data_IF_455920045275
#
_entry.id   IF_455920045275
#
_cell.length_a   1.000
_cell.length_b   1.000
_cell.length_c   1.000
_cell.angle_alpha   90.00
_cell.angle_beta   90.00
_cell.angle_gamma   90.00
#
_symmetry.space_group_name_H-M   'P 1'
#
loop_
_entity.id
_entity.type
_entity.pdbx_description
1 polymer ?
#
# COMPACT_ATOMS: atom_id res chain seq x y z
N UNK A 1 -15.84 8.41 1.36
CA UNK A 1 -14.72 7.88 2.39
C UNK A 1 -13.70 7.21 1.52
N UNK A 2 -14.27 5.92 0.89
CA UNK A 2 -13.71 5.23 0.16
C UNK A 2 -12.83 5.16 -1.21
N UNK A 3 -13.21 6.18 -2.17
CA UNK A 3 -12.33 6.36 -3.05
C UNK A 3 -11.32 7.67 -2.74
N UNK A 4 -11.52 8.56 -1.61
CA UNK A 4 -10.44 9.13 -1.20
C UNK A 4 -9.19 8.25 -0.83
N UNK A 5 -9.52 7.44 -0.17
CA UNK A 5 -8.80 6.80 0.52
C UNK A 5 -8.04 5.98 -0.33
N UNK A 6 -8.60 5.26 -1.61
CA UNK A 6 -8.05 5.09 -2.68
C UNK A 6 -6.77 5.58 -3.69
N UNK A 7 -7.22 6.86 -4.08
CA UNK A 7 -6.44 8.22 -4.40
C UNK A 7 -5.10 8.46 -3.60
N UNK A 8 -5.37 8.13 -1.90
CA UNK A 8 -4.23 8.66 -1.32
C UNK A 8 -3.33 7.41 -1.42
N UNK A 9 -3.79 5.82 -1.45
CA UNK A 9 -2.67 4.86 -1.55
C UNK A 9 -2.31 4.94 -2.79
N UNK A 10 -3.11 5.28 -4.15
CA UNK A 10 -2.42 5.00 -5.60
C UNK A 10 -1.36 6.82 -5.56
N UNK A 11 -1.62 7.61 -5.15
CA UNK A 11 -0.90 8.73 -4.56
C UNK A 11 0.39 8.02 -4.21
N UNK A 12 0.46 7.30 -2.78
CA UNK A 12 1.62 6.91 -2.16
C UNK A 12 2.11 5.53 -3.12
N UNK A 13 2.07 4.95 -3.65
CA UNK A 13 2.21 4.12 -4.95
C UNK A 13 3.29 4.68 -5.86
N UNK A 14 2.55 5.95 -6.43
CA UNK A 14 3.15 6.54 -7.58
C UNK A 14 4.15 7.53 -6.63
N UNK A 15 4.04 8.13 -5.95
CA UNK A 15 5.45 8.41 -4.97
C UNK A 15 6.51 7.75 -4.93
N UNK A 16 6.47 6.33 -4.57
CA UNK A 16 7.46 5.48 -4.57
C UNK A 16 7.87 4.70 -6.07
N UNK A 17 6.95 4.81 -6.90
CA UNK A 17 7.08 4.61 -8.11
C UNK A 17 8.29 5.71 -8.77
N UNK A 18 7.52 7.09 -8.99
CA UNK A 18 8.80 7.93 -9.21
C UNK A 18 9.81 8.36 -8.45
N UNK A 19 9.96 8.42 -7.00
CA UNK A 19 10.78 9.11 -6.50
C UNK A 19 11.79 7.32 -5.85
N UNK A 20 11.25 6.17 -5.77
CA UNK A 20 11.88 5.40 -5.10
C UNK A 20 13.44 4.85 -5.73
N UNK A 21 12.95 5.28 -7.21
CA UNK A 21 14.68 5.46 -7.64
C UNK A 21 16.00 6.03 -7.45
N UNK A 22 15.66 7.29 -7.15
CA UNK A 22 16.31 8.36 -6.72
C UNK A 22 16.68 8.32 -5.24
N UNK A 23 16.31 8.00 -4.25
CA UNK A 23 16.74 7.08 -3.09
C UNK A 23 17.79 6.80 -2.58
N UNK A 24 19.15 6.89 -2.10
CA UNK A 24 20.11 6.50 -1.76
C UNK A 24 19.71 5.23 -0.66
N UNK A 25 20.41 4.07 -1.21
CA UNK A 25 20.24 2.77 -0.59
C UNK A 25 18.72 2.23 0.08
N UNK A 26 17.89 2.53 -1.49
CA UNK A 26 16.58 2.18 -1.38
C UNK A 26 16.63 0.59 -1.34
N UNK A 27 17.26 -0.55 -1.64
CA UNK A 27 17.18 -1.32 -1.59
C UNK A 27 17.36 -2.02 0.09
N UNK A 28 18.21 -1.33 0.98
CA UNK A 28 18.47 -1.37 2.43
C UNK A 28 16.91 -0.76 3.23
N UNK A 29 15.93 0.00 2.69
CA UNK A 29 15.12 0.82 3.23
C UNK A 29 13.81 -0.66 2.64
N UNK A 30 14.24 -1.08 1.53
CA UNK A 30 13.07 -2.08 0.89
C UNK A 30 12.88 -3.45 1.73
N UNK A 31 14.41 -3.90 2.33
CA UNK A 31 14.68 -4.85 2.90
C UNK A 31 13.48 -5.21 3.88
N UNK A 32 12.88 -6.55 4.14
CA UNK A 32 11.83 -7.37 5.26
C UNK A 32 12.50 -6.53 6.50
N UNK A 33 11.19 -5.82 7.08
CA UNK A 33 11.74 -5.73 8.64
C UNK A 33 11.48 -6.80 9.42
N UNK A 34 12.69 -7.21 10.38
CA UNK A 34 12.96 -8.51 10.98
C UNK A 34 12.70 -8.28 12.68
N UNK A 35 12.76 -6.80 12.93
CA UNK A 35 13.15 -6.33 14.22
C UNK A 35 12.75 -4.99 14.33
N UNK A 36 12.20 -4.63 15.30
CA UNK A 36 11.61 -3.40 16.13
C UNK A 36 11.81 -1.92 15.53
N UNK A 37 11.63 -1.42 15.00
CA UNK A 37 11.42 0.21 14.45
C UNK A 37 10.98 0.82 15.25
N UNK A 38 12.31 1.83 15.53
CA UNK A 38 11.71 3.04 16.75
C UNK A 38 12.17 4.37 16.44
N UNK A 39 11.28 5.02 16.79
CA UNK A 39 11.67 6.53 16.48
C UNK A 39 10.51 7.90 16.84
N UNK A 40 10.95 8.84 17.43
CA UNK A 40 10.37 9.53 17.54
C UNK A 40 8.75 10.25 16.75
N UNK A 41 7.93 10.36 17.03
CA UNK A 41 6.69 11.12 15.53
C UNK A 41 6.07 11.55 16.50
N UNK A 42 5.26 12.74 15.92
CA UNK A 42 4.12 13.11 15.99
C UNK A 42 3.01 12.69 15.32
N UNK A 43 2.13 12.63 16.18
CA UNK A 43 0.68 11.54 16.61
C UNK A 43 -0.42 12.12 16.55
N UNK A 44 -1.80 12.12 16.02
CA UNK A 44 -2.62 12.13 16.21
C UNK A 44 -3.69 11.22 16.14
N UNK A 45 -4.24 10.80 17.55
CA UNK A 45 -5.36 9.55 17.33
C UNK A 45 -6.47 10.18 17.22
N UNK A 46 -7.29 9.83 15.88
CA UNK A 46 -8.82 10.68 15.54
C UNK A 46 -9.17 11.94 15.31
N UNK A 47 -9.65 12.18 14.88
CA UNK A 47 -11.01 13.65 14.65
C UNK A 47 -10.86 14.08 16.07
N UNK A 48 -10.37 15.44 16.18
CA UNK A 48 -10.79 16.41 17.21
C UNK A 48 -9.40 16.58 18.51
N UNK A 49 -8.76 15.02 18.60
CA UNK A 49 -7.57 15.41 19.26
C UNK A 49 -6.26 16.26 19.17
N UNK A 50 -5.58 16.58 20.20
CA UNK A 50 -4.75 17.56 19.80
C UNK A 50 -3.36 16.57 18.71
N UNK A 51 -2.41 17.08 18.25
CA UNK A 51 -1.14 16.77 18.28
C UNK A 51 -0.08 16.57 19.58
N UNK A 52 0.30 14.95 19.54
CA UNK A 52 1.14 14.93 20.61
C UNK A 52 2.77 14.66 19.95
N UNK A 53 3.58 15.07 20.81
CA UNK A 53 5.05 13.78 20.60
C UNK A 53 4.92 12.52 21.18
N UNK A 54 5.12 11.48 20.73
CA UNK A 54 5.55 10.17 20.89
C UNK A 54 6.89 9.42 20.61
N UNK A 55 7.25 8.50 21.45
CA UNK A 55 7.86 7.22 21.04
C UNK A 55 7.03 6.29 20.52
N UNK A 56 7.18 5.84 19.27
CA UNK A 56 6.56 5.00 18.54
C UNK A 56 7.30 3.45 18.24
N UNK A 57 6.83 2.35 18.55
CA UNK A 57 7.89 1.22 18.55
C UNK A 57 6.58 0.45 17.56
N UNK A 58 7.20 0.29 16.13
CA UNK A 58 6.65 -0.62 15.54
C UNK A 58 7.25 -2.34 15.26
N UNK A 59 6.77 -3.39 15.85
CA UNK A 59 7.07 -4.49 16.63
C UNK A 59 6.52 -5.67 15.16
N UNK A 60 7.19 -6.04 14.38
CA UNK A 60 6.97 -6.67 13.47
C UNK A 60 6.44 -8.51 13.87
N UNK A 61 5.80 -9.79 13.43
CA UNK A 61 5.68 -10.70 14.17
C UNK A 61 6.74 -11.52 14.25
N UNK A 62 6.72 -12.60 15.67
CA UNK A 62 8.16 -13.14 15.80
C UNK A 62 8.71 -13.94 14.49
N UNK A 63 9.38 -13.88 14.77
CA UNK A 63 10.61 -14.44 13.24
C UNK A 63 10.66 -16.11 12.98
N UNK A 64 10.68 -16.27 14.59
CA UNK A 64 10.31 -17.78 14.66
C UNK A 64 8.98 -18.73 13.88
N UNK A 65 7.91 -17.80 14.19
CA UNK A 65 6.55 -17.84 14.03
C UNK A 65 6.49 -17.89 12.86
N UNK A 66 7.28 -16.77 12.19
CA UNK A 66 7.37 -16.49 10.55
C UNK A 66 7.70 -17.51 9.51
N UNK A 67 8.98 -17.55 10.24
CA UNK A 67 10.06 -19.03 9.88
C UNK A 67 9.05 -20.25 9.30
N UNK A 68 8.75 -20.88 10.40
CA UNK A 68 7.50 -22.01 10.80
C UNK A 68 6.55 -21.67 9.52
N UNK A 69 5.82 -20.74 9.72
CA UNK A 69 4.91 -20.15 8.22
C UNK A 69 4.81 -20.79 7.32
N UNK A 70 6.29 -19.61 6.94
CA UNK A 70 6.80 -19.92 5.50
C UNK A 70 7.19 -21.39 5.19
N UNK A 71 7.98 -22.19 6.10
CA UNK A 71 8.17 -23.57 6.11
C UNK A 71 7.27 -24.31 5.69
N UNK A 72 6.14 -24.30 6.95
CA UNK A 72 4.82 -24.80 6.23
C UNK A 72 4.02 -24.13 4.85
N UNK A 73 4.00 -23.26 4.38
CA UNK A 73 3.03 -23.27 3.27
C UNK A 73 4.41 -23.31 1.71
N UNK A 74 5.40 -23.36 2.08
CA UNK A 74 6.39 -24.43 1.00
C UNK A 74 6.10 -25.97 0.82
N UNK A 75 5.32 -26.90 2.18
CA UNK A 75 5.44 -27.77 2.18
C UNK A 75 3.69 -28.39 1.61
N UNK A 76 2.82 -27.27 1.74
CA UNK A 76 1.68 -27.48 0.84
C UNK A 76 1.58 -27.45 -0.07
N UNK A 77 1.07 -27.98 -0.95
CA UNK A 77 0.44 -28.21 -2.38
C UNK A 77 0.46 -26.69 -3.26
N UNK A 78 0.76 -26.45 -4.62
CA UNK A 78 0.13 -25.46 -5.03
C UNK A 78 -1.23 -25.20 -5.13
N UNK A 79 -2.33 -25.81 -5.16
CA UNK A 79 -3.32 -26.00 -5.35
C UNK A 79 -4.51 -25.76 -4.07
N UNK A 80 -3.62 -26.27 -2.66
CA UNK A 80 -3.76 -26.00 -1.37
C UNK A 80 -3.61 -25.05 -0.24
N UNK A 81 -2.80 -24.01 -1.64
CA UNK A 81 -2.60 -22.80 -0.77
C UNK A 81 -3.87 -21.66 -0.60
N UNK A 82 -4.60 -21.88 0.25
CA UNK A 82 -5.14 -21.18 1.42
C UNK A 82 -4.13 -20.16 1.57
N UNK A 83 -4.33 -18.90 1.69
CA UNK A 83 -2.99 -17.98 1.94
C UNK A 83 -2.47 -18.59 3.35
N UNK A 84 -1.12 -17.60 3.20
CA UNK A 84 -0.79 -17.88 4.78
C UNK A 84 -1.59 -17.10 5.61
N UNK A 85 -1.81 -18.10 7.07
CA UNK A 85 -1.80 -16.85 8.06
C UNK A 85 -1.08 -16.00 8.02
N UNK A 86 -1.36 -14.54 8.61
CA UNK A 86 -1.32 -13.52 8.42
C UNK A 86 -0.74 -13.11 9.73
N UNK A 87 0.04 -13.08 9.94
CA UNK A 87 1.29 -13.14 11.12
C UNK A 87 1.60 -11.48 11.25
N UNK A 88 0.49 -10.83 12.38
CA UNK A 88 0.92 -9.33 12.46
C UNK A 88 1.32 -9.52 13.77
N UNK A 89 2.15 -7.79 13.40
CA UNK A 89 2.48 -7.48 14.91
C UNK A 89 1.74 -6.43 15.40
N UNK A 90 2.50 -5.17 15.67
CA UNK A 90 1.93 -4.06 16.91
C UNK A 90 2.54 -3.11 16.15
N UNK A 91 1.73 -1.50 16.77
CA UNK A 91 2.37 -0.52 16.68
C UNK A 91 2.17 0.37 18.08
N UNK A 92 3.21 0.16 19.26
CA UNK A 92 2.55 0.92 20.27
C UNK A 92 3.64 2.48 20.59
N UNK A 93 2.79 3.29 21.06
CA UNK A 93 3.16 4.51 21.49
C UNK A 93 3.66 5.24 22.77
N UNK A 94 4.15 5.72 22.98
CA UNK A 94 5.04 5.97 24.54
C UNK A 94 5.22 7.25 25.02
N UNK A 95 4.87 7.85 26.21
CA UNK A 95 5.63 9.64 26.44
C UNK A 95 6.98 9.50 26.48
N UNK A 96 7.50 8.41 26.98
CA UNK A 96 9.02 8.76 27.00
C UNK A 96 9.65 7.38 26.34
N UNK A 97 11.08 7.55 25.49
CA UNK A 97 11.61 6.85 25.24
C UNK A 97 12.46 6.05 26.82
N UNK A 98 12.46 4.91 27.10
CA UNK A 98 13.42 4.00 27.96
C UNK A 98 14.03 3.25 27.54
N UNK A 99 15.26 2.82 27.74
CA UNK A 99 16.37 2.01 27.58
C UNK A 99 16.02 0.39 28.04
N UNK A 100 16.13 -0.45 26.59
CA UNK A 100 16.41 -1.70 26.98
C UNK A 100 15.32 -2.18 26.86
N UNK A 101 15.37 -3.33 28.15
CA UNK A 101 13.86 -4.35 28.85
C UNK A 101 12.80 -3.55 29.44
N UNK A 102 13.44 -1.96 30.23
CA UNK A 102 12.01 -1.38 30.61
C UNK A 102 10.86 -0.74 29.63
N UNK A 103 11.42 -0.43 28.55
CA UNK A 103 10.53 0.24 27.13
C UNK A 103 9.59 -1.51 27.52
N UNK A 104 9.58 -2.30 27.30
CA UNK A 104 8.66 -3.17 27.09
C UNK A 104 7.52 -3.94 28.11
N UNK A 105 8.13 -3.51 29.59
CA UNK A 105 7.66 -3.11 30.53
C UNK A 105 6.30 -1.77 30.64
N UNK A 106 7.13 -0.52 30.17
CA UNK A 106 6.29 0.60 29.95
C UNK A 106 4.56 0.10 29.54
N UNK A 107 3.83 1.08 30.06
CA UNK A 107 2.85 0.66 29.77
C UNK A 107 2.39 2.10 28.56
N UNK A 108 2.33 1.76 27.42
CA UNK A 108 1.81 2.27 26.40
C UNK A 108 0.43 3.64 26.57
N UNK A 109 0.63 4.61 25.81
CA UNK A 109 -0.52 5.59 25.80
C UNK A 109 -1.63 4.98 24.56
N UNK A 110 -1.25 4.48 23.25
CA UNK A 110 -2.00 3.52 22.60
C UNK A 110 -0.85 2.61 21.61
N UNK A 111 -1.99 1.47 21.25
CA UNK A 111 -1.69 1.01 20.39
C UNK A 111 -1.88 0.49 19.02
N UNK A 112 -1.90 0.11 17.97
CA UNK A 112 -2.62 -0.31 16.92
C UNK A 112 -2.20 -1.67 16.52
N UNK A 113 -3.61 -2.47 16.77
CA UNK A 113 -3.22 -3.89 16.22
C UNK A 113 -4.16 -4.23 14.48
N UNK A 114 -4.12 -4.93 14.11
CA UNK A 114 -5.45 -5.43 13.21
C UNK A 114 -5.10 -4.28 11.67
N UNK A 115 -3.77 -3.50 11.59
CA UNK A 115 -4.19 -2.20 10.52
C UNK A 115 -4.35 -3.11 9.23
N UNK A 116 -5.22 -2.38 8.47
CA UNK A 116 -6.04 -3.00 7.14
C UNK A 116 -5.76 -1.82 5.87
N UNK A 117 -4.85 -0.70 6.13
CA UNK A 117 -4.45 0.34 5.63
C UNK A 117 -3.50 1.35 6.40
N UNK A 118 -2.75 1.80 5.30
CA UNK A 118 -1.65 3.08 5.86
C UNK A 118 -1.16 2.89 4.55
N UNK A 119 -0.94 4.40 4.83
CA UNK A 119 -0.60 5.49 3.19
C UNK A 119 -0.17 6.88 3.72
N UNK A 120 0.20 7.31 2.71
CA UNK A 120 0.70 8.86 2.95
C UNK A 120 0.05 9.73 2.82
N UNK A 121 -0.34 10.64 3.31
CA UNK A 121 -1.19 11.79 2.99
C UNK A 121 -0.68 12.61 1.98
N UNK A 122 -1.48 13.05 0.60
CA UNK A 122 -1.10 14.07 0.01
C UNK A 122 -1.22 15.18 0.33
N UNK A 123 -0.24 16.28 0.53
CA UNK A 123 -0.15 17.68 0.99
C UNK A 123 -0.78 18.63 0.74
N UNK A 124 -1.37 19.91 1.31
CA UNK A 124 -2.35 20.54 0.49
C UNK A 124 -1.85 21.19 -0.75
N UNK A 125 0.01 21.51 -0.91
CA UNK A 125 0.27 21.46 -2.04
C UNK A 125 1.14 20.97 -2.34
N UNK A 126 1.64 20.91 -4.48
CA UNK A 126 2.79 20.16 -4.60
C UNK A 126 3.98 20.40 -3.76
N UNK A 127 4.45 21.76 -3.85
CA UNK A 127 5.88 22.16 -3.11
C UNK A 127 6.30 21.47 -1.91
N UNK A 128 5.07 20.83 -1.29
CA UNK A 128 5.38 20.10 0.12
C UNK A 128 5.73 19.00 -0.11
N UNK A 129 5.55 18.18 -1.49
CA UNK A 129 5.56 16.79 -1.30
C UNK A 129 6.47 16.08 -1.00
N UNK A 130 7.77 17.06 -1.21
CA UNK A 130 8.94 16.39 -0.91
C UNK A 130 9.82 16.41 0.97
N UNK A 131 8.94 17.18 1.10
CA UNK A 131 8.88 17.41 3.27
C UNK A 131 8.12 17.00 3.81
N UNK A 132 7.28 16.61 3.25
CA UNK A 132 5.61 15.81 3.55
C UNK A 132 6.03 14.35 4.04
N UNK A 133 5.87 14.10 6.16
CA UNK A 133 6.01 12.92 6.34
C UNK A 133 4.78 12.16 6.92
N UNK A 134 3.86 12.86 6.17
CA UNK A 134 2.39 12.66 6.89
C UNK A 134 1.76 11.51 6.06
N UNK A 135 1.52 10.55 7.30
CA UNK A 135 0.93 9.30 7.10
C UNK A 135 -0.19 8.81 7.73
N UNK A 136 -1.08 8.27 7.24
CA UNK A 136 -2.38 7.56 8.24
C UNK A 136 -2.46 6.00 8.01
N UNK A 137 -2.81 5.77 8.95
CA UNK A 137 -2.75 4.38 9.30
C UNK A 137 -4.24 4.08 10.28
N UNK A 138 -4.97 3.76 9.17
CA UNK A 138 -6.23 2.99 9.76
C UNK A 138 -6.39 1.18 10.27
N UNK A 139 -6.63 1.02 11.56
CA UNK A 139 -6.88 -0.58 12.14
C UNK A 139 -7.64 -0.15 13.22
N UNK A 140 -7.52 -1.37 14.22
CA UNK A 140 -7.51 -1.28 15.44
C UNK A 140 -7.36 -0.58 16.24
N UNK A 141 -7.39 0.08 17.05
CA UNK A 141 -6.90 1.36 17.84
C UNK A 141 -7.36 0.96 19.82
N UNK A 142 -6.30 0.47 20.51
CA UNK A 142 -6.34 0.40 21.90
C UNK A 142 -5.42 1.56 22.49
N UNK A 143 -6.79 2.51 22.91
CA UNK A 143 -6.24 3.37 23.94
C UNK A 143 -6.49 2.70 25.41
N UNK A 144 -5.16 2.76 26.03
CA UNK A 144 -4.66 2.29 27.33
C UNK A 144 -4.95 3.24 28.53
N UNK A 145 -6.34 3.88 28.72
CA UNK A 145 -7.05 4.18 29.57
C UNK A 145 -6.98 3.35 30.77
N UNK A 146 -7.82 4.19 32.22
CA UNK A 146 -8.49 3.32 32.82
C UNK A 146 -9.95 3.65 33.14
N UNK A 147 -10.98 2.82 32.40
CA UNK A 147 -10.84 1.47 31.87
C UNK A 147 -10.10 1.78 30.06
N UNK A 148 -9.34 0.68 29.43
CA UNK A 148 -9.00 0.45 28.48
C UNK A 148 -10.17 0.38 27.37
N UNK A 149 -9.98 1.54 26.30
CA UNK A 149 -10.89 1.24 25.11
C UNK A 149 -9.89 0.82 24.00
N UNK A 150 -10.45 0.51 23.18
CA UNK A 150 -10.54 -0.54 21.46
C UNK A 150 -11.88 -0.40 20.64
N UNK A 151 -11.10 0.27 19.91
CA UNK A 151 -11.92 0.75 18.49
C UNK A 151 -11.35 0.35 17.50
N UNK A 152 -11.93 -0.07 16.56
CA UNK A 152 -11.83 0.34 14.70
C UNK A 152 -11.69 1.74 14.26
N UNK A 153 -10.33 2.58 13.96
CA UNK A 153 -10.76 4.10 13.64
C UNK A 153 -9.14 4.23 12.80
N UNK A 154 -8.47 5.24 12.95
CA UNK A 154 -7.06 5.67 12.03
C UNK A 154 -6.47 6.86 13.38
N UNK A 155 -5.45 6.67 12.99
CA UNK A 155 -4.14 7.63 13.23
C UNK A 155 -3.17 8.56 12.24
N UNK A 156 -3.35 9.48 12.69
CA UNK A 156 -2.01 10.35 11.88
C UNK A 156 -0.80 10.42 12.58
N UNK A 157 0.24 9.72 11.41
CA UNK A 157 1.69 10.32 12.11
C UNK A 157 2.09 10.91 10.99
N UNK A 158 3.19 11.27 11.91
CA UNK A 158 4.13 12.57 11.26
C UNK A 158 5.84 12.14 11.90
N UNK A 159 6.23 11.51 11.35
CA UNK A 159 7.87 10.62 11.53
C UNK A 159 8.55 12.06 11.47
N UNK A 160 9.37 12.28 12.95
CA UNK A 160 10.73 13.22 13.07
C UNK A 160 11.68 12.97 11.95
N UNK A 161 11.77 13.61 11.36
CA UNK A 161 12.93 14.49 9.94
C UNK A 161 14.44 14.18 10.71
N UNK A 162 15.29 13.53 10.66
CA UNK A 162 16.82 13.70 11.10
C UNK A 162 17.25 13.89 10.03
N UNK A 163 18.65 15.33 10.99
CA UNK A 163 19.13 15.70 9.67
C UNK A 163 19.74 14.57 8.73
N UNK A 164 19.99 15.33 7.41
CA UNK A 164 20.45 14.57 5.85
C UNK A 164 19.41 13.65 5.38
N UNK A 165 18.44 13.62 5.78
CA UNK A 165 17.79 12.84 5.26
C UNK A 165 16.20 13.40 4.31
N UNK A 166 15.94 12.52 3.71
CA UNK A 166 14.66 13.43 3.05
C UNK A 166 13.35 13.20 3.80
N UNK A 167 12.37 13.92 3.32
CA UNK A 167 11.07 13.45 4.18
C UNK A 167 10.53 12.43 3.05
N UNK A 168 10.60 12.35 1.79
CA UNK A 168 10.38 11.35 1.53
C UNK A 168 11.26 9.71 1.89
N UNK A 169 12.53 10.10 2.55
CA UNK A 169 13.02 8.80 2.95
C UNK A 169 12.65 8.11 4.09
N UNK A 170 12.21 9.25 4.51
CA UNK A 170 11.75 8.75 6.32
C UNK A 170 10.09 8.33 6.29
N UNK A 171 9.43 9.10 5.22
CA UNK A 171 8.14 8.40 5.33
C UNK A 171 7.96 6.78 5.05
N UNK A 172 9.12 6.55 3.75
CA UNK A 172 9.54 4.83 3.56
C UNK A 172 10.04 4.14 4.87
N UNK A 173 10.76 4.97 5.57
CA UNK A 173 11.56 4.29 6.98
C UNK A 173 10.32 3.76 7.53
N UNK A 174 9.27 4.67 7.72
CA UNK A 174 8.06 4.28 8.60
C UNK A 174 6.81 3.57 7.55
N UNK A 175 6.79 3.50 6.62
CA UNK A 175 5.71 2.97 5.66
C UNK A 175 6.16 1.51 5.42
N UNK A 176 7.91 1.45 5.23
CA UNK A 176 8.04 -0.10 4.93
C UNK A 176 7.71 -1.34 6.46
N UNK A 177 8.09 -0.84 7.65
CA UNK A 177 8.16 -1.82 8.51
C UNK A 177 6.99 -1.55 8.93
N UNK A 178 5.96 -0.58 8.40
CA UNK A 178 4.49 -1.02 8.89
C UNK A 178 3.76 -1.88 8.17
N UNK A 179 3.94 -1.80 6.81
CA UNK A 179 3.58 -2.62 5.85
C UNK A 179 4.24 -4.31 6.02
N UNK A 180 5.14 -4.33 6.32
CA UNK A 180 6.10 -5.70 6.67
C UNK A 180 4.98 -5.92 8.22
N UNK A 181 4.73 -5.37 9.19
CA UNK A 181 3.96 -5.35 10.70
C UNK A 181 2.38 -6.09 10.08
N UNK A 182 1.86 -5.78 9.09
CA UNK A 182 0.78 -6.00 9.34
C UNK A 182 0.45 -6.58 7.98
N UNK A 183 1.47 -6.99 7.16
CA UNK A 183 1.43 -7.90 5.70
C UNK A 183 0.38 -6.80 4.77
N UNK A 184 0.67 -5.74 4.51
CA UNK A 184 -0.26 -4.35 3.98
C UNK A 184 0.63 -4.76 2.58
N UNK A 185 -0.40 -4.80 1.33
CA UNK A 185 0.14 -3.94 0.14
C UNK A 185 1.26 -5.22 -0.40
N UNK A 186 1.34 -6.43 -0.25
CA UNK A 186 2.18 -7.56 -0.72
C UNK A 186 3.20 -7.87 0.38
N UNK A 187 3.29 -7.12 1.11
CA UNK A 187 4.89 -6.95 2.31
C UNK A 187 4.33 -8.26 3.10
N UNK A 188 4.94 -8.88 3.87
CA UNK A 188 6.94 -8.42 3.76
C UNK A 188 7.49 -9.40 2.66
N UNK A 189 6.84 -9.64 1.50
CA UNK A 189 7.68 -10.01 0.42
C UNK A 189 7.93 -9.38 -0.42
N UNK A 190 6.71 -8.76 -1.70
CA UNK A 190 7.08 -7.70 -2.36
C UNK A 190 5.83 -6.75 -2.67
N UNK A 191 6.06 -5.51 -2.28
CA UNK A 191 5.15 -4.81 -2.78
C UNK A 191 4.07 -5.12 -4.02
N UNK A 192 3.21 -4.94 -3.84
CA UNK A 192 2.30 -5.20 -5.30
C UNK A 192 1.78 -4.29 -5.86
N UNK A 193 2.44 -4.37 -7.52
CA UNK A 193 2.16 -2.55 -8.17
C UNK A 193 1.25 -3.24 -9.25
N UNK A 194 -0.04 -3.30 -9.13
CA UNK A 194 -0.84 -3.80 -9.66
C UNK A 194 -2.23 -3.28 -9.85
N UNK A 195 -2.60 -2.67 -11.09
CA UNK A 195 -4.38 -2.10 -10.89
C UNK A 195 -5.49 -3.24 -10.78
N UNK A 196 -5.20 -4.32 -11.28
CA UNK A 196 -6.22 -5.27 -10.81
C UNK A 196 -5.81 -5.86 -9.90
N UNK A 197 -5.44 -5.80 -8.81
CA UNK A 197 -5.26 -6.74 -7.54
C UNK A 197 -5.21 -5.59 -6.46
N UNK A 198 -6.46 -6.20 -5.62
CA UNK A 198 -6.76 -5.69 -4.83
C UNK A 198 -5.97 -5.34 -2.96
N UNK A 199 -4.39 -6.03 -3.13
CA UNK A 199 -3.97 -6.04 -2.39
C UNK A 199 -3.15 -4.47 -2.86
N UNK A 200 -3.13 -4.07 -4.17
CA UNK A 200 -1.81 -3.32 -4.84
C UNK A 200 -2.39 -1.96 -4.10
N UNK A 201 -1.34 -0.52 -3.70
CA UNK A 201 -1.53 0.94 -3.51
C UNK A 201 -1.91 1.12 -5.06
N UNK A 202 -1.77 0.76 -5.90
CA UNK A 202 -2.52 0.80 -7.51
C UNK A 202 -3.82 0.42 -8.18
N UNK A 203 -4.58 -0.51 -6.84
CA UNK A 203 -5.80 -0.86 -7.43
C UNK A 203 -6.63 0.05 -7.94
N UNK A 204 -7.78 -0.19 -8.45
CA UNK A 204 -8.27 0.68 -9.28
C UNK A 204 -7.72 1.42 -10.06
N UNK A 205 -6.90 2.48 -10.05
CA UNK A 205 -6.56 2.80 -10.84
C UNK A 205 -7.13 3.65 -12.04
N UNK A 206 -7.51 4.56 -12.40
CA UNK A 206 -8.69 4.73 -13.22
C UNK A 206 -7.37 4.72 -14.62
N UNK A 207 -6.91 4.53 -15.69
CA UNK A 207 -6.59 4.83 -17.01
C UNK A 207 -6.95 5.75 -17.60
N UNK A 208 -8.22 6.25 -17.74
CA UNK A 208 -8.78 6.94 -18.54
C UNK A 208 -9.39 8.04 -17.88
N UNK A 209 -10.14 9.45 -18.41
CA UNK A 209 -10.59 10.51 -17.54
C UNK A 209 -12.12 10.40 -16.69
N UNK A 210 -12.37 8.74 -16.65
CA UNK A 210 -13.77 8.65 -16.06
C UNK A 210 -13.43 8.19 -14.50
N UNK A 211 -14.00 9.62 -13.85
CA UNK A 211 -13.35 9.24 -11.95
C UNK A 211 -14.19 8.16 -11.39
N UNK A 212 -13.25 7.03 -10.94
CA UNK A 212 -14.42 5.82 -10.14
C UNK A 212 -15.32 5.13 -10.72
N UNK A 213 -15.29 3.93 -10.46
CA UNK A 213 -15.51 2.35 -10.87
C UNK A 213 -17.11 2.24 -10.43
N UNK A 214 -17.28 2.69 -8.99
CA UNK A 214 -19.09 2.42 -8.65
C UNK A 214 -19.21 3.46 -8.43
N UNK A 215 -21.20 3.21 -9.03
CA UNK A 215 -22.07 3.81 -9.14
C UNK A 215 -22.67 4.11 -7.58
N UNK A 216 -23.68 4.86 -7.83
CA UNK A 216 -24.19 5.27 -6.76
C UNK A 216 -25.42 3.91 -6.28
N UNK A 217 -25.52 3.57 -7.20
CA UNK A 217 -26.40 2.16 -7.41
C UNK A 217 -25.80 0.93 -6.31
N UNK A 218 -24.43 0.94 -6.98
CA UNK A 218 -24.08 0.32 -6.82
C UNK A 218 -23.40 -0.25 -4.80
N UNK A 219 -23.25 1.07 -4.68
CA UNK A 219 -22.71 1.30 -2.57
C UNK A 219 -24.49 0.94 -2.22
N UNK A 220 -25.63 1.71 -3.14
CA UNK A 220 -27.27 1.14 -2.30
C UNK A 220 -27.12 0.08 -2.00
N UNK A 221 -26.34 -0.80 -3.07
CA UNK A 221 -26.62 -2.54 -3.37
C UNK A 221 -26.22 -3.12 -1.74
N UNK A 222 -24.78 -2.66 -1.59
CA UNK A 222 -24.15 -3.05 -0.95
C UNK A 222 -24.83 -2.44 0.89
N UNK A 223 -25.39 -1.53 0.60
CA UNK A 223 -26.09 -1.33 2.01
C UNK A 223 -27.42 -2.15 2.29
N UNK A 224 -28.16 -2.57 0.75
CA UNK A 224 -28.97 -3.48 1.19
C UNK A 224 -28.89 -4.81 1.50
N UNK A 225 -27.41 -5.38 1.43
CA UNK A 225 -27.06 -6.61 1.61
C UNK A 225 -27.61 -7.36 2.90
N UNK A 226 -27.86 -8.49 3.10
CA UNK A 226 -28.35 -9.25 4.35
C UNK A 226 -26.49 -8.96 5.18
N UNK A 227 -26.61 -8.31 6.43
CA UNK A 227 -25.62 -8.12 7.37
C UNK A 227 -24.54 -6.84 7.20
N UNK A 228 -25.06 -6.32 6.67
CA UNK A 228 -24.21 -4.96 5.89
C UNK A 228 -24.29 -3.65 7.01
N UNK A 229 -25.35 -3.71 8.39
CA UNK A 229 -25.25 -2.75 9.21
C UNK A 229 -24.61 -3.16 10.43
N UNK A 230 -24.07 -4.63 10.19
CA UNK A 230 -22.62 -4.77 11.67
C UNK A 230 -21.63 -4.92 11.25
N UNK A 231 -21.48 -4.35 9.69
CA UNK A 231 -20.28 -4.57 8.67
C UNK A 231 -18.88 -3.55 9.59
N UNK A 232 -18.05 -3.67 10.43
CA UNK A 232 -16.65 -3.14 10.63
C UNK A 232 -16.56 -2.28 9.38
N UNK A 233 -15.46 -1.04 9.52
CA UNK A 233 -14.95 -0.36 8.84
C UNK A 233 -13.86 -1.02 7.34
N UNK A 234 -12.98 -1.98 8.14
CA UNK A 234 -12.45 -3.16 7.37
C UNK A 234 -13.33 -3.79 6.19
N UNK A 235 -14.15 -4.29 6.58
CA UNK A 235 -15.61 -5.35 6.43
C UNK A 235 -16.29 -4.20 5.10
N UNK A 236 -16.32 -3.12 5.49
CA UNK A 236 -17.13 -1.93 4.09
C UNK A 236 -15.79 -1.64 2.78
N UNK A 237 -14.87 -1.65 3.57
CA UNK A 237 -13.67 -0.98 2.95
C UNK A 237 -13.24 -2.22 1.87
N UNK A 238 -13.18 -3.90 2.41
CA UNK A 238 -12.77 -5.23 2.07
C UNK A 238 -14.51 -5.23 0.76
N UNK A 239 -15.79 -4.68 0.69
CA UNK A 239 -16.28 -5.12 0.16
C UNK A 239 -16.31 -4.02 -0.77
N UNK A 240 -16.40 -3.05 -0.80
CA UNK A 240 -16.08 -1.96 -1.67
C UNK A 240 -15.46 -2.12 -2.57
N UNK A 241 -13.53 -3.13 -2.34
CA UNK A 241 -12.73 -3.30 -3.12
C UNK A 241 -13.07 -4.70 -3.96
N UNK A 242 -13.29 -5.34 -3.14
CA UNK A 242 -14.76 -6.16 -3.90
C UNK A 242 -15.53 -6.22 -5.08
N UNK A 243 -16.51 -5.45 -4.89
CA UNK A 243 -17.28 -4.68 -5.62
C UNK A 243 -16.74 -3.68 -6.77
N UNK A 244 -15.44 -3.15 -6.39
CA UNK A 244 -15.03 -2.01 -7.46
C UNK A 244 -13.75 -3.36 -8.58
N UNK A 245 -13.08 -4.46 -8.29
CA UNK A 245 -12.83 -5.35 -8.75
C UNK A 245 -13.93 -5.78 -9.74
N UNK A 246 -15.13 -6.24 -9.45
CA UNK A 246 -16.25 -6.67 -10.65
C UNK A 246 -16.28 -5.43 -11.52
N UNK A 247 -16.50 -4.64 -10.81
CA UNK A 247 -17.19 -3.61 -12.21
C UNK A 247 -15.71 -3.16 -13.06
N UNK A 248 -14.69 -2.98 -12.82
CA UNK A 248 -13.57 -3.35 -13.44
C UNK A 248 -13.55 -3.89 -14.85
N UNK A 249 -13.45 -5.61 -14.28
CA UNK A 249 -13.81 -6.39 -14.96
C UNK A 249 -14.78 -6.22 -16.14
N UNK A 250 -15.93 -5.55 -16.00
CA UNK A 250 -17.24 -5.70 -16.50
C UNK A 250 -16.71 -4.62 -17.38
N UNK A 251 -16.24 -3.43 -17.08
CA UNK A 251 -16.07 -1.97 -17.90
C UNK A 251 -14.68 -2.46 -19.64
N UNK A 252 -13.50 -3.16 -19.07
CA UNK A 252 -12.94 -3.56 -19.65
C UNK A 252 -13.30 -4.85 -20.75
N UNK A 253 -14.16 -5.28 -20.56
CA UNK A 253 -15.59 -6.55 -21.06
C UNK A 253 -16.00 -5.65 -22.29
N UNK A 254 -16.57 -4.64 -22.13
CA UNK A 254 -17.45 -3.35 -22.59
C UNK A 254 -16.65 -2.87 -23.99
N UNK A 255 -16.98 -3.51 -25.56
CA UNK A 255 -15.95 -2.70 -26.76
C UNK A 255 -16.24 -1.06 -26.34
N UNK A 256 -15.11 -0.67 -26.41
CA UNK A 256 -15.32 0.65 -26.38
C UNK A 256 -16.06 1.58 -27.41
N UNK A 257 -17.01 2.08 -28.07
CA UNK A 257 -17.80 2.40 -29.43
C UNK A 257 -16.59 3.50 -29.97
N UNK A 258 -16.17 2.67 -30.72
CA UNK A 258 -15.29 3.38 -32.21
C UNK A 258 -14.88 4.57 -31.89
N UNK A 259 -13.61 4.67 -31.44
CA UNK A 259 -12.92 6.14 -31.46
C UNK A 259 -12.19 6.23 -33.18
N UNK A 260 -12.81 7.07 -33.74
CA UNK A 260 -12.71 7.61 -35.07
C UNK A 260 -11.63 6.82 -35.55
N UNK A 261 -11.56 5.69 -36.32
CA UNK A 261 -10.82 5.16 -37.71
C UNK A 261 -10.07 7.23 -38.38
N UNK A 262 -8.68 7.23 -38.06
CA UNK A 262 -8.16 8.10 -38.55
C UNK A 262 -7.44 7.54 -39.97
N UNK A 263 -8.87 7.17 -41.18
CA UNK A 263 -8.37 7.65 -42.33
C UNK A 263 -7.23 8.78 -42.66
N UNK A 264 -5.87 7.95 -42.70
CA UNK A 264 -4.83 9.17 -42.72
C UNK A 264 -3.84 8.30 -43.68
N UNK A 265 -4.11 8.68 -44.75
CA UNK A 265 -3.28 8.70 -46.05
C UNK A 265 -1.27 8.37 -45.70
N UNK A 266 -1.63 7.18 -46.51
CA UNK A 266 -0.66 6.96 -46.96
C UNK A 266 -0.31 6.64 -48.32
N UNK A 267 -0.31 7.60 -49.43
CA UNK A 267 -0.44 7.93 -50.86
C UNK A 267 1.25 7.67 -51.24
N UNK A 268 1.24 6.59 -52.19
CA UNK A 268 2.10 6.18 -52.41
C UNK A 268 3.49 6.18 -52.45
N UNK A 269 4.59 5.78 -52.55
CA UNK A 269 5.93 6.08 -53.43
C UNK A 269 6.29 4.53 -53.97
N UNK A 270 5.95 4.53 -55.35
CA UNK A 270 7.14 3.71 -56.23
C UNK A 270 8.00 3.83 -56.61
N UNK A 271 9.33 2.60 -56.36
CA UNK A 271 10.47 2.51 -57.08
C UNK A 271 10.62 1.26 -56.69
N UNK A 272 10.85 0.16 -57.45
CA UNK A 272 11.53 -0.47 -57.44
C UNK A 272 12.84 -1.24 -57.27
N UNK A 273 12.77 -2.62 -57.73
CA UNK A 273 14.26 -3.30 -57.87
C UNK A 273 14.50 -4.60 -57.11
N UNK A 274 13.75 -5.51 -57.36
CA UNK A 274 14.82 -7.21 -57.03
C UNK A 274 14.11 -8.05 -56.08
N UNK A 275 13.89 -8.63 -57.25
CA UNK A 275 13.50 -10.53 -56.63
C UNK A 275 14.35 -10.88 -55.71
N UNK A 276 13.73 -11.76 -54.78
CA UNK A 276 14.64 -12.52 -53.54
C UNK A 276 14.55 -14.24 -54.08
N UNK A 277 15.78 -14.65 -54.04
CA UNK A 277 15.64 -15.97 -54.23
C UNK A 277 17.27 -16.44 -53.76
N UNK A 278 17.68 -17.70 -53.56
CA UNK A 278 17.95 -17.82 -52.04
C UNK A 278 19.39 -18.45 -51.78
N UNK A 279 20.26 -17.93 -50.56
CA UNK A 279 21.78 -18.46 -49.98
C UNK A 279 22.94 -19.56 -50.55
N UNK A 280 23.69 -18.83 -50.32
CA UNK A 280 24.98 -19.72 -50.18
C UNK A 280 25.84 -19.42 -49.31
N UNK A 281 26.95 -20.21 -48.47
CA UNK A 281 27.78 -20.26 -47.36
C UNK A 281 29.32 -19.50 -48.28
N UNK A 282 29.92 -18.86 -46.91
CA UNK A 282 31.05 -19.02 -46.25
C UNK A 282 32.44 -18.53 -47.70
N UNK A 283 32.94 -18.32 -46.99
CA UNK A 283 35.00 -17.92 -47.44
C UNK A 283 35.69 -17.29 -47.29
N UNK A 284 36.50 -16.62 -46.15
CA UNK A 284 37.92 -16.26 -46.40
C UNK A 284 38.81 -16.75 -46.76
N UNK A 285 39.65 -15.66 -48.11
CA UNK A 285 41.08 -15.31 -47.70
C UNK A 285 41.48 -14.70 -49.22
N UNK A 286 42.68 -13.76 -49.02
CA UNK A 286 43.31 -13.25 -49.96
C UNK A 286 43.61 -11.94 -49.69
#
# INVERSE_FOLDING_TARGET
MFEHSTLQEAYTGALIAGKGKTLNNINIVMERSKFKTEEWVRVRFGAGVPWRRCWCVISPPDEKEYQKAQKEMKKKSPYERSGPPILKGDIKFYDTKVEGKKQKKAKPIASISDSYSAYAIYPQAKSLIDASTLLKIEGNITIHSDPPSSTEGFVFIMPEVHPMVSGFEMLLRFLFPTWDTFALYGRPGRLVASVLDPRSLMFAMPKHRRYGYLEILDVTGLILKDGSSGWSESQWRKQLKELTGTRMNTIEDTPSPRGHSRAGSRRSNRLSGGVPQPRARVGFRG
#
